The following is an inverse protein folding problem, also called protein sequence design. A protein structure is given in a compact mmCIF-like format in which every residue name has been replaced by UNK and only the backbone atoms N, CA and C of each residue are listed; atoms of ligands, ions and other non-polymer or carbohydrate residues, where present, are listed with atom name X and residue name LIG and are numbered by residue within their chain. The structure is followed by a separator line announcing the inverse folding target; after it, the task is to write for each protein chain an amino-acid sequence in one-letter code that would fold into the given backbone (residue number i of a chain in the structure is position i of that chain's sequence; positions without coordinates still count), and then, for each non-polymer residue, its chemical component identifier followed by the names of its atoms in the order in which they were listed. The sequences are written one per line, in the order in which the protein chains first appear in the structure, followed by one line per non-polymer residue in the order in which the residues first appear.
data_IF_031013711477
#
_entry.id   IF_031013711477
#
_cell.length_a   1.000
_cell.length_b   1.000
_cell.length_c   1.000
_cell.angle_alpha   90.00
_cell.angle_beta   90.00
_cell.angle_gamma   90.00
#
_symmetry.space_group_name_H-M   'P 1'
#
loop_
_entity.id
_entity.type
_entity.pdbx_description
1 polymer ?
#
# COMPACT_ATOMS: atom_id res chain seq x y z
N UNK A 1 -60.14 -17.56 42.17
CA UNK A 1 -58.88 -18.30 42.33
C UNK A 1 -58.52 -18.69 41.10
N UNK A 2 -57.53 -17.77 40.08
CA UNK A 2 -57.08 -18.27 38.99
C UNK A 2 -55.59 -18.62 39.67
N UNK A 3 -54.99 -19.88 38.71
CA UNK A 3 -53.95 -20.53 38.80
C UNK A 3 -52.54 -19.35 37.96
N UNK A 4 -51.89 -18.90 38.43
CA UNK A 4 -50.43 -17.84 37.64
C UNK A 4 -50.01 -18.76 36.95
N UNK A 5 -49.90 -19.04 35.70
CA UNK A 5 -49.07 -19.68 35.18
C UNK A 5 -47.73 -18.74 35.08
N UNK A 6 -46.49 -19.75 36.32
CA UNK A 6 -45.31 -19.36 35.92
C UNK A 6 -44.58 -19.07 34.24
N UNK A 7 -44.66 -18.27 34.03
CA UNK A 7 -43.54 -18.33 32.89
C UNK A 7 -42.58 -18.39 33.06
N UNK A 8 -41.98 -19.81 32.35
CA UNK A 8 -40.39 -19.63 32.68
C UNK A 8 -39.63 -19.28 32.20
N UNK A 9 -38.95 -18.29 32.80
CA UNK A 9 -37.67 -17.59 32.70
C UNK A 9 -36.59 -18.95 31.58
N UNK A 10 -36.68 -18.97 30.47
CA UNK A 10 -35.52 -19.33 29.78
C UNK A 10 -35.01 -18.34 29.53
N UNK A 11 -33.75 -18.31 30.56
CA UNK A 11 -32.77 -17.52 30.29
C UNK A 11 -32.17 -17.65 29.45
N UNK A 12 -31.68 -16.88 28.41
CA UNK A 12 -30.89 -17.04 27.14
C UNK A 12 -29.36 -16.77 27.59
N UNK A 13 -29.12 -17.95 27.61
CA UNK A 13 -27.76 -17.83 27.92
C UNK A 13 -26.87 -17.67 26.84
N UNK A 14 -26.97 -15.89 26.81
CA UNK A 14 -26.25 -15.30 26.09
C UNK A 14 -24.67 -16.00 26.32
N UNK A 15 -23.69 -16.72 25.29
CA UNK A 15 -22.68 -17.29 25.33
C UNK A 15 -21.60 -15.88 24.45
N UNK A 16 -21.14 -15.03 25.54
CA UNK A 16 -20.33 -14.42 25.34
C UNK A 16 -18.97 -14.25 25.13
N UNK A 17 -18.77 -14.75 23.99
CA UNK A 17 -17.43 -15.10 23.77
C UNK A 17 -16.85 -13.61 23.60
N UNK A 18 -15.41 -13.84 23.97
CA UNK A 18 -14.61 -12.41 24.47
C UNK A 18 -14.29 -12.72 22.66
N UNK A 19 -13.97 -11.51 22.17
CA UNK A 19 -13.28 -11.00 21.46
C UNK A 19 -12.18 -11.95 20.20
N UNK A 20 -11.39 -12.32 20.89
CA UNK A 20 -10.42 -13.17 20.31
C UNK A 20 -10.73 -14.55 20.10
N UNK A 21 -11.54 -15.27 21.17
CA UNK A 21 -12.37 -16.61 20.88
C UNK A 21 -13.30 -16.18 19.41
N UNK A 22 -14.22 -15.27 19.40
CA UNK A 22 -14.61 -15.09 18.15
C UNK A 22 -14.31 -15.09 17.11
N UNK A 23 -12.77 -13.74 17.08
CA UNK A 23 -11.87 -13.95 15.67
C UNK A 23 -11.70 -15.72 15.27
N UNK A 24 -11.43 -16.47 16.37
CA UNK A 24 -10.72 -17.97 15.99
C UNK A 24 -12.02 -18.35 15.82
N UNK A 25 -13.37 -18.03 16.21
CA UNK A 25 -14.40 -18.99 15.37
C UNK A 25 -15.00 -18.38 14.00
N UNK A 26 -15.04 -17.05 14.03
CA UNK A 26 -14.61 -16.78 12.25
C UNK A 26 -13.54 -17.22 10.93
N UNK A 27 -12.55 -17.23 12.00
CA UNK A 27 -11.19 -17.41 10.88
C UNK A 27 -11.50 -19.46 10.68
N UNK A 28 -12.06 -20.38 11.63
CA UNK A 28 -12.53 -21.65 11.17
C UNK A 28 -13.30 -21.51 10.17
N UNK A 29 -14.68 -20.83 10.58
CA UNK A 29 -15.41 -20.41 9.08
C UNK A 29 -15.41 -20.38 8.40
N UNK A 30 -14.07 -19.35 7.94
CA UNK A 30 -13.63 -18.95 6.42
C UNK A 30 -12.94 -20.28 6.01
N UNK A 31 -11.74 -21.03 6.33
CA UNK A 31 -11.48 -22.26 6.34
C UNK A 31 -12.19 -23.41 5.83
N UNK A 32 -13.65 -23.27 6.51
CA UNK A 32 -14.64 -24.49 6.30
C UNK A 32 -15.35 -24.12 5.12
N UNK A 33 -15.70 -23.17 5.42
CA UNK A 33 -17.33 -22.47 4.47
C UNK A 33 -17.14 -21.88 3.25
N UNK A 34 -15.50 -21.20 2.93
CA UNK A 34 -14.99 -20.46 1.67
C UNK A 34 -15.62 -21.28 0.76
N UNK A 35 -15.37 -22.69 0.53
CA UNK A 35 -15.34 -23.36 -0.80
C UNK A 35 -16.73 -24.31 -0.95
N UNK A 36 -17.21 -24.43 0.19
CA UNK A 36 -18.27 -25.09 0.70
C UNK A 36 -19.47 -25.11 0.53
N UNK A 37 -20.08 -23.71 1.19
CA UNK A 37 -20.76 -23.13 2.08
C UNK A 37 -20.69 -21.50 2.00
N UNK A 38 -20.62 -21.14 0.49
CA UNK A 38 -20.12 -19.57 1.09
C UNK A 38 -21.53 -18.47 1.36
N UNK A 39 -23.01 -18.98 0.76
CA UNK A 39 -24.10 -18.54 1.62
C UNK A 39 -23.59 -18.28 2.90
N UNK A 40 -23.56 -19.46 3.61
CA UNK A 40 -23.63 -19.40 5.12
C UNK A 40 -22.37 -18.42 6.06
N UNK A 41 -21.18 -18.29 4.87
CA UNK A 41 -20.01 -17.34 5.30
C UNK A 41 -20.92 -15.99 5.48
N UNK A 42 -21.61 -15.89 3.75
CA UNK A 42 -21.90 -14.59 3.60
C UNK A 42 -22.99 -13.93 4.80
N UNK A 43 -24.06 -15.23 5.18
CA UNK A 43 -24.80 -14.67 6.38
C UNK A 43 -24.09 -14.32 7.53
N UNK A 44 -23.05 -15.00 8.44
CA UNK A 44 -22.60 -14.84 9.06
C UNK A 44 -21.27 -13.20 8.78
N UNK A 45 -21.09 -13.25 8.14
CA UNK A 45 -20.40 -12.03 7.84
C UNK A 45 -21.37 -10.68 7.75
N UNK A 46 -22.39 -10.82 7.71
CA UNK A 46 -23.67 -9.78 7.73
C UNK A 46 -24.06 -9.81 8.78
N UNK A 47 -24.59 -10.73 9.67
CA UNK A 47 -24.77 -10.85 11.14
C UNK A 47 -23.86 -9.95 11.85
N UNK A 48 -22.54 -10.32 11.99
CA UNK A 48 -21.60 -9.86 12.83
C UNK A 48 -21.37 -8.11 12.64
N UNK A 49 -21.52 -7.74 11.39
CA UNK A 49 -21.52 -6.49 11.24
C UNK A 49 -21.84 -4.86 11.76
N UNK A 50 -23.43 -5.41 12.19
CA UNK A 50 -23.77 -4.57 13.27
C UNK A 50 -22.58 -4.19 14.65
N UNK A 51 -22.11 -5.37 15.00
CA UNK A 51 -21.31 -5.05 16.31
C UNK A 51 -20.22 -5.15 15.94
N UNK A 52 -19.59 -5.59 14.92
CA UNK A 52 -18.17 -5.04 14.04
C UNK A 52 -17.75 -3.07 13.91
N UNK A 53 -19.03 -2.57 13.14
CA UNK A 53 -19.36 -1.51 13.00
C UNK A 53 -19.20 -0.20 14.88
N UNK A 54 -19.89 -0.66 15.16
CA UNK A 54 -20.03 -0.32 16.69
C UNK A 54 -18.81 -0.72 17.56
N UNK A 55 -18.44 -1.58 17.37
CA UNK A 55 -16.90 -1.83 18.12
C UNK A 55 -15.47 -0.93 17.46
N UNK A 56 -15.87 -0.47 16.14
CA UNK A 56 -14.49 0.39 15.42
C UNK A 56 -15.32 2.19 15.35
N UNK A 57 -16.58 2.38 16.14
CA UNK A 57 -16.65 3.75 16.91
C UNK A 57 -17.69 4.02 15.74
N UNK A 58 -18.29 3.24 14.69
CA UNK A 58 -19.48 3.76 13.94
C UNK A 58 -20.64 4.43 14.65
N UNK A 59 -20.79 5.49 14.46
CA UNK A 59 -22.26 5.98 15.40
C UNK A 59 -21.98 6.48 17.38
N UNK A 60 -20.65 6.34 17.31
CA UNK A 60 -19.77 6.77 18.77
C UNK A 60 -19.99 8.30 18.82
N UNK A 61 -20.02 9.09 19.86
CA UNK A 61 -20.19 10.29 19.84
C UNK A 61 -18.56 10.97 20.28
N UNK A 62 -18.30 12.68 20.16
CA UNK A 62 -16.87 12.95 19.99
C UNK A 62 -16.60 12.27 21.38
N UNK A 63 -17.08 12.03 22.44
CA UNK A 63 -16.28 11.67 23.54
C UNK A 63 -16.60 10.68 23.55
N UNK A 64 -16.66 10.00 23.22
CA UNK A 64 -17.00 8.34 23.42
C UNK A 64 -15.77 7.91 22.36
N UNK A 65 -14.44 6.96 23.15
CA UNK A 65 -13.33 6.30 22.47
C UNK A 65 -14.01 4.90 22.20
N UNK A 66 -13.65 4.64 20.97
CA UNK A 66 -13.98 3.31 20.35
C UNK A 66 -13.03 2.47 21.50
N UNK A 67 -13.46 1.23 21.83
CA UNK A 67 -12.86 0.56 22.70
C UNK A 67 -11.87 -0.21 21.64
N UNK A 68 -10.52 -0.79 22.69
CA UNK A 68 -10.20 -1.94 22.10
C UNK A 68 -10.10 -3.00 22.33
N UNK A 69 -11.68 -3.04 21.85
CA UNK A 69 -12.32 -4.23 21.38
C UNK A 69 -12.18 -4.78 20.37
N UNK A 70 -11.76 -4.27 19.48
CA UNK A 70 -11.50 -4.98 17.41
C UNK A 70 -10.45 -5.08 17.29
N UNK A 71 -9.11 -4.68 18.12
CA UNK A 71 -8.20 -5.46 18.15
C UNK A 71 -8.07 -7.10 17.87
N UNK A 72 -7.33 -7.74 16.81
CA UNK A 72 -7.99 -9.25 16.52
C UNK A 72 -8.60 -8.98 15.61
N UNK A 73 -9.84 -8.75 16.11
CA UNK A 73 -11.40 -9.13 15.67
C UNK A 73 -11.24 -8.61 14.03
N UNK A 74 -10.88 -7.41 13.93
CA UNK A 74 -11.26 -6.33 12.51
C UNK A 74 -9.93 -7.44 11.80
N UNK A 75 -8.84 -7.90 11.96
CA UNK A 75 -8.40 -8.66 11.00
C UNK A 75 -8.98 -10.07 10.59
N UNK A 76 -9.64 -10.63 11.42
CA UNK A 76 -10.23 -11.92 11.47
C UNK A 76 -11.87 -11.22 10.91
N UNK A 77 -12.46 -10.69 10.90
CA UNK A 77 -13.65 -9.88 10.37
C UNK A 77 -13.61 -9.57 8.72
N UNK A 78 -12.31 -8.66 8.32
CA UNK A 78 -12.34 -8.48 7.39
C UNK A 78 -11.56 -9.27 6.25
N UNK A 79 -10.97 -10.37 7.03
CA UNK A 79 -10.58 -11.90 6.04
C UNK A 79 -11.79 -12.19 5.99
N UNK A 80 -12.77 -12.51 6.54
CA UNK A 80 -13.91 -13.38 6.23
C UNK A 80 -14.87 -12.50 5.62
N UNK A 81 -14.79 -11.29 5.32
CA UNK A 81 -15.55 -9.93 4.60
C UNK A 81 -15.22 -10.42 3.19
N UNK A 82 -13.95 -10.28 3.20
CA UNK A 82 -13.20 -10.64 2.04
C UNK A 82 -13.61 -11.97 1.17
N UNK A 83 -13.50 -13.13 1.84
CA UNK A 83 -13.76 -14.32 1.64
C UNK A 83 -15.11 -14.57 1.39
N UNK A 84 -16.06 -14.09 1.77
CA UNK A 84 -17.28 -13.93 1.56
C UNK A 84 -17.63 -13.14 -0.04
N UNK A 85 -17.14 -12.04 -0.39
CA UNK A 85 -17.26 -11.13 -1.17
C UNK A 85 -16.69 -11.61 -2.45
N UNK A 86 -16.01 -12.46 -2.48
CA UNK A 86 -15.05 -12.89 -3.13
C UNK A 86 -15.76 -14.11 -3.90
N UNK A 87 -17.02 -14.66 -3.37
CA UNK A 87 -17.97 -15.53 -3.82
C UNK A 87 -19.26 -15.10 -4.34
N UNK A 88 -19.13 -14.00 -4.15
CA UNK A 88 -20.26 -12.99 -5.56
C UNK A 88 -19.92 -12.60 -5.94
N UNK A 89 -18.88 -12.39 -5.99
CA UNK A 89 -18.01 -11.23 -7.31
C UNK A 89 -18.25 -9.73 -7.28
N UNK A 90 -18.35 -9.09 -8.00
CA UNK A 90 -18.13 -7.29 -7.57
C UNK A 90 -19.13 -6.72 -7.15
N UNK A 91 -20.12 -7.26 -6.59
CA UNK A 91 -21.22 -6.86 -6.26
C UNK A 91 -20.68 -7.16 -4.24
N UNK A 92 -20.45 -8.26 -4.33
CA UNK A 92 -20.19 -8.81 -2.54
C UNK A 92 -18.76 -7.94 -2.36
N UNK A 93 -17.71 -7.52 -3.24
CA UNK A 93 -16.97 -6.54 -2.99
C UNK A 93 -16.67 -5.08 -2.45
N UNK A 94 -18.11 -4.67 -3.24
CA UNK A 94 -18.34 -3.84 -2.75
C UNK A 94 -19.83 -3.67 -2.02
N UNK A 95 -20.56 -4.58 -1.44
CA UNK A 95 -20.96 -4.52 -0.28
C UNK A 95 -20.53 -4.57 1.34
N UNK A 96 -19.39 -5.73 0.90
CA UNK A 96 -18.61 -6.58 2.19
C UNK A 96 -17.63 -5.76 2.55
N UNK A 97 -16.94 -5.46 1.71
CA UNK A 97 -15.53 -5.08 1.68
C UNK A 97 -15.16 -3.20 1.99
N UNK A 98 -15.69 -2.76 0.44
CA UNK A 98 -15.35 -1.19 0.23
C UNK A 98 -16.25 -0.20 1.08
N UNK A 99 -17.66 -0.75 0.83
CA UNK A 99 -18.83 0.00 1.77
C UNK A 99 -18.76 0.04 3.58
N UNK A 100 -18.63 -1.16 3.95
CA UNK A 100 -17.93 -1.04 5.06
C UNK A 100 -16.73 -0.40 5.63
N UNK A 101 -15.83 -0.09 5.10
CA UNK A 101 -14.31 0.67 5.43
C UNK A 101 -14.44 1.59 5.06
N UNK A 102 -15.38 2.30 4.30
CA UNK A 102 -15.74 3.23 4.17
C UNK A 102 -16.48 4.69 4.90
N UNK A 103 -17.35 4.20 5.66
CA UNK A 103 -17.49 4.41 7.02
C UNK A 103 -16.98 4.10 8.28
N UNK A 104 -15.51 3.52 8.34
CA UNK A 104 -15.17 3.62 9.19
C UNK A 104 -13.84 5.05 9.79
N UNK A 105 -13.84 5.30 10.88
CA UNK A 105 -13.01 6.22 11.11
C UNK A 105 -11.92 5.82 10.57
N UNK A 106 -10.53 7.18 10.78
CA UNK A 106 -9.26 6.33 10.05
C UNK A 106 -8.58 5.62 10.44
N UNK A 107 -8.41 5.32 12.22
CA UNK A 107 -8.02 4.70 12.98
C UNK A 107 -8.25 3.15 12.43
N UNK A 108 -9.48 2.95 12.84
CA UNK A 108 -10.04 1.61 12.53
C UNK A 108 -10.06 0.93 10.88
N UNK A 109 -9.85 1.97 9.77
CA UNK A 109 -10.20 2.08 8.70
C UNK A 109 -8.52 1.46 8.12
N UNK A 110 -7.50 1.76 8.54
CA UNK A 110 -6.08 1.23 8.61
C UNK A 110 -5.64 0.32 8.85
N UNK A 111 -6.24 -0.42 10.11
CA UNK A 111 -5.94 -1.26 10.63
C UNK A 111 -6.78 -2.34 9.47
N UNK A 112 -8.00 -2.13 8.95
CA UNK A 112 -9.03 -3.08 8.29
C UNK A 112 -8.69 -3.14 6.93
N UNK A 113 -7.76 -2.16 6.49
CA UNK A 113 -7.36 -2.08 4.81
C UNK A 113 -6.04 -2.76 5.21
N UNK A 114 -5.24 -2.48 5.75
CA UNK A 114 -3.93 -3.41 6.22
C UNK A 114 -4.94 -5.22 5.93
N UNK A 115 -5.39 -5.42 6.85
CA UNK A 115 -6.14 -6.87 7.18
C UNK A 115 -6.82 -7.30 5.85
N UNK A 116 -7.39 -6.72 4.52
CA UNK A 116 -8.08 -6.76 3.21
C UNK A 116 -6.85 -7.07 2.45
N UNK A 117 -6.23 -6.02 2.52
CA UNK A 117 -4.85 -6.13 1.47
C UNK A 117 -4.54 -7.65 1.76
N UNK A 118 -4.00 -7.50 3.19
CA UNK A 118 -3.20 -8.86 3.65
C UNK A 118 -3.85 -10.20 2.93
N UNK A 119 -5.00 -10.42 2.84
CA UNK A 119 -6.21 -11.53 2.62
C UNK A 119 -6.22 -11.58 1.18
N UNK A 120 -6.30 -10.17 0.70
CA UNK A 120 -6.58 -10.24 -0.93
C UNK A 120 -4.92 -10.82 -1.93
N UNK A 121 -4.29 -10.49 -1.15
CA UNK A 121 -3.01 -10.75 -2.24
C UNK A 121 -2.68 -12.48 -1.77
N UNK A 122 -2.72 -13.38 -1.42
CA UNK A 122 -2.47 -14.67 -1.48
C UNK A 122 -3.51 -14.88 -2.41
N UNK A 123 -4.75 -14.29 -2.77
CA UNK A 123 -5.82 -14.88 -3.26
C UNK A 123 -5.74 -14.34 -4.98
N UNK A 124 -4.66 -13.65 -5.01
CA UNK A 124 -4.45 -13.01 -6.02
C UNK A 124 -2.82 -13.72 -6.31
N UNK A 125 -2.12 -13.41 -5.58
CA UNK A 125 -0.91 -14.24 -6.46
C UNK A 125 -1.16 -15.80 -6.57
N UNK A 126 -1.48 -16.35 -5.49
CA UNK A 126 -1.18 -18.27 -5.63
C UNK A 126 -2.43 -18.66 -7.21
N UNK A 127 -3.40 -17.55 -7.37
CA UNK A 127 -3.46 -17.52 -8.73
C UNK A 127 -4.51 -18.46 -9.21
N UNK A 128 -6.21 -18.02 -9.00
CA UNK A 128 -6.87 -17.80 -9.74
C UNK A 128 -8.65 -17.91 -8.92
N UNK A 129 -8.51 -17.30 -7.62
CA UNK A 129 -9.46 -16.88 -6.99
C UNK A 129 -10.02 -15.43 -7.14
N UNK A 130 -8.69 -14.60 -6.98
CA UNK A 130 -9.05 -13.12 -7.64
C UNK A 130 -8.55 -12.89 -8.74
N UNK A 131 -9.12 -12.13 -9.87
CA UNK A 131 -9.11 -11.85 -11.21
C UNK A 131 -7.59 -10.76 -10.91
N UNK A 132 -6.73 -10.47 -12.02
CA UNK A 132 -6.19 -9.37 -12.28
C UNK A 132 -7.00 -7.90 -11.79
N UNK A 133 -7.78 -7.54 -13.02
CA UNK A 133 -8.68 -6.78 -12.67
C UNK A 133 -9.69 -6.29 -11.19
N UNK A 134 -9.83 -7.20 -10.85
CA UNK A 134 -10.71 -7.09 -9.49
C UNK A 134 -9.52 -6.54 -8.52
N UNK A 135 -8.33 -7.28 -8.04
CA UNK A 135 -6.95 -7.40 -7.11
C UNK A 135 -6.88 -5.73 -7.39
N UNK A 136 -6.75 -4.89 -8.80
CA UNK A 136 -6.34 -3.83 -9.23
C UNK A 136 -7.53 -3.03 -8.74
N UNK A 137 -8.25 -3.23 -9.03
CA UNK A 137 -10.08 -2.42 -8.32
C UNK A 137 -9.45 -2.17 -7.52
N UNK A 138 -10.12 -3.46 -6.18
CA UNK A 138 -9.84 -2.73 -4.91
C UNK A 138 -8.48 -1.98 -4.51
N UNK A 139 -7.80 -2.40 -4.85
CA UNK A 139 -6.17 -1.86 -4.22
C UNK A 139 -6.67 -0.43 -5.08
N UNK A 140 -7.25 0.06 -5.97
CA UNK A 140 -6.72 1.10 -6.08
C UNK A 140 -8.30 2.40 -5.19
N UNK A 141 -8.93 1.18 -5.36
CA UNK A 141 -10.30 2.34 -4.06
C UNK A 141 -10.02 2.64 -2.83
N UNK A 142 -9.30 1.61 -2.25
CA UNK A 142 -8.48 1.60 -0.97
C UNK A 142 -7.20 2.81 -0.96
N UNK A 143 -6.26 2.73 -2.77
CA UNK A 143 -5.55 3.86 -2.72
C UNK A 143 -6.44 4.96 -2.50
N UNK A 144 -7.82 5.28 -2.87
CA UNK A 144 -8.35 6.51 -2.76
C UNK A 144 -8.79 7.16 -1.60
N UNK A 145 -9.33 6.26 -1.22
CA UNK A 145 -9.71 6.50 0.54
C UNK A 145 -8.49 6.82 1.29
N UNK A 146 -7.19 6.16 1.15
CA UNK A 146 -6.34 6.97 2.16
C UNK A 146 -5.85 7.89 1.90
N UNK A 147 -6.11 8.45 0.59
CA UNK A 147 -5.16 9.46 -0.02
C UNK A 147 -5.74 10.41 0.80
N UNK A 148 -7.12 10.66 0.69
CA UNK A 148 -8.62 11.47 1.33
C UNK A 148 -8.21 11.33 2.90
N UNK A 149 -7.71 10.49 3.55
CA UNK A 149 -7.20 10.96 4.98
C UNK A 149 -6.25 11.53 5.40
N UNK A 150 -6.61 12.32 6.34
CA UNK A 150 -6.07 13.49 7.10
C UNK A 150 -4.98 13.35 7.52
N UNK A 151 -4.39 12.09 8.35
CA UNK A 151 -3.25 11.28 8.22
C UNK A 151 -2.70 11.07 7.40
N UNK A 152 -2.82 10.36 6.10
CA UNK A 152 -2.10 10.24 4.76
C UNK A 152 -1.68 11.84 4.36
N UNK A 153 -1.98 12.65 4.57
CA UNK A 153 -1.85 13.98 3.64
C UNK A 153 -1.25 14.65 4.59
N UNK A 154 -1.02 14.57 5.94
CA UNK A 154 0.30 14.84 7.28
C UNK A 154 1.18 14.49 6.70
N UNK A 155 1.25 12.59 7.04
CA UNK A 155 2.89 12.19 6.38
C UNK A 155 3.27 12.37 4.70
N UNK A 156 2.41 12.48 3.84
CA UNK A 156 2.98 13.12 2.57
C UNK A 156 3.43 14.26 2.29
N UNK A 157 3.28 15.18 3.33
CA UNK A 157 3.86 16.68 3.45
C UNK A 157 5.00 17.38 4.03
N UNK A 158 5.17 16.29 4.63
CA UNK A 158 6.60 16.20 5.82
C UNK A 158 7.77 15.41 5.14
N UNK A 159 9.07 15.62 5.45
CA UNK A 159 10.08 14.87 5.36
C UNK A 159 9.83 14.22 6.88
N UNK A 160 9.96 13.14 7.03
CA UNK A 160 9.81 12.19 7.95
C UNK A 160 10.55 10.63 7.66
N UNK A 161 11.49 10.39 8.80
CA UNK A 161 11.69 9.09 9.01
C UNK A 161 10.99 8.18 9.65
N UNK A 162 10.05 8.41 10.26
CA UNK A 162 8.89 7.68 11.32
C UNK A 162 7.72 7.98 10.00
N UNK A 163 6.98 6.81 10.87
CA UNK A 163 5.64 6.79 10.07
C UNK A 163 4.72 6.36 11.44
N UNK A 164 3.22 6.83 11.63
CA UNK A 164 2.24 6.35 13.08
C UNK A 164 1.78 4.89 12.40
N UNK A 165 2.00 4.54 13.64
CA UNK A 165 2.05 2.93 13.34
C UNK A 165 0.97 2.27 12.69
N UNK A 166 -0.78 2.70 12.73
CA UNK A 166 -1.78 2.33 12.35
C UNK A 166 -1.80 2.31 10.83
N UNK A 167 -1.48 4.08 10.18
CA UNK A 167 -1.31 3.92 8.71
C UNK A 167 0.27 3.46 8.41
N UNK A 168 1.28 3.34 9.33
CA UNK A 168 2.01 2.06 8.29
C UNK A 168 2.17 1.10 8.16
N UNK A 169 1.07 0.31 8.54
CA UNK A 169 0.60 -1.22 8.19
C UNK A 169 -0.54 -1.16 6.94
N UNK A 170 -1.39 -0.25 6.77
CA UNK A 170 -2.08 0.04 5.69
C UNK A 170 -1.12 0.33 4.35
N UNK A 171 -0.15 1.71 5.13
CA UNK A 171 0.81 1.71 3.97
C UNK A 171 1.92 0.35 3.34
N UNK A 172 2.34 -0.39 3.83
CA UNK A 172 2.91 -0.97 4.08
C UNK A 172 1.81 -2.60 2.94
N UNK A 173 0.91 -2.30 3.37
CA UNK A 173 0.35 -3.52 2.85
C UNK A 173 -0.36 -3.07 1.52
N UNK A 174 -0.67 -1.72 1.49
CA UNK A 174 -0.74 -1.15 -0.05
C UNK A 174 0.52 -1.24 -0.96
N UNK A 175 1.60 -1.54 -0.52
CA UNK A 175 3.05 -1.89 -1.22
C UNK A 175 3.40 -3.43 -1.54
N UNK A 176 2.41 -4.30 -0.89
CA UNK A 176 2.46 -5.54 -0.99
C UNK A 176 3.73 -5.99 0.28
N UNK A 177 4.01 -5.48 1.36
CA UNK A 177 4.60 -5.90 2.80
C UNK A 177 3.93 -5.78 3.76
N UNK A 178 4.58 -6.08 4.93
CA UNK A 178 4.61 -6.14 6.01
C UNK A 178 4.97 -5.03 6.75
N UNK A 179 4.71 -4.91 7.97
CA UNK A 179 5.09 -4.01 9.12
C UNK A 179 5.55 -4.55 10.25
N UNK A 180 6.61 -5.11 10.95
CA UNK A 180 7.11 -4.95 12.16
C UNK A 180 7.44 -3.95 13.06
N UNK A 181 7.31 -3.51 13.94
CA UNK A 181 7.44 -2.61 14.55
C UNK A 181 9.01 -2.43 15.06
N UNK A 182 9.79 -1.44 14.89
CA UNK A 182 11.48 -1.55 14.27
C UNK A 182 11.86 -1.81 13.63
N UNK A 183 10.88 -2.57 12.52
CA UNK A 183 11.71 -2.81 11.03
C UNK A 183 10.38 -2.39 10.17
N UNK A 184 11.16 -1.73 9.16
CA UNK A 184 11.12 -0.95 8.06
C UNK A 184 9.64 -1.73 7.18
N UNK A 185 9.26 -1.22 6.36
CA UNK A 185 8.21 -2.03 5.18
C UNK A 185 9.41 -3.21 4.27
N UNK A 186 8.73 -4.46 4.88
CA UNK A 186 9.12 -5.57 4.15
C UNK A 186 8.70 -6.32 3.17
N UNK A 187 9.00 -6.44 2.00
CA UNK A 187 8.26 -7.22 0.76
C UNK A 187 7.49 -8.63 1.23
N UNK A 188 6.78 -9.12 1.15
CA UNK A 188 6.40 -10.63 1.22
C UNK A 188 6.19 -10.79 0.27
N UNK A 189 6.48 -10.85 -1.37
CA UNK A 189 5.78 -10.91 -2.57
C UNK A 189 7.50 -12.08 -2.71
N UNK A 190 6.61 -13.20 -3.59
CA UNK A 190 7.78 -13.87 -3.77
C UNK A 190 8.15 -14.08 -5.21
N UNK A 191 9.24 -14.16 -6.07
CA UNK A 191 9.65 -13.71 -7.22
C UNK A 191 8.92 -14.52 -8.35
N UNK A 192 8.04 -15.51 -7.96
CA UNK A 192 6.80 -15.93 -8.62
C UNK A 192 5.66 -15.37 -9.07
N UNK A 193 5.04 -14.17 -8.04
CA UNK A 193 4.37 -13.59 -7.85
C UNK A 193 4.90 -12.36 -8.56
N UNK A 194 6.26 -11.72 -8.80
CA UNK A 194 6.87 -10.50 -8.85
C UNK A 194 6.61 -9.74 -9.88
N UNK A 195 5.92 -10.55 -11.37
CA UNK A 195 5.39 -10.31 -12.62
C UNK A 195 4.47 -9.33 -12.64
N UNK A 196 3.31 -10.23 -11.75
CA UNK A 196 2.10 -9.71 -11.11
C UNK A 196 1.89 -8.12 -10.64
N UNK A 197 2.91 -7.82 -9.94
CA UNK A 197 2.87 -6.62 -8.85
C UNK A 197 3.70 -5.47 -10.21
N UNK A 198 3.94 -6.29 -11.31
CA UNK A 198 4.17 -4.69 -12.38
C UNK A 198 2.81 -4.43 -12.69
N UNK A 199 1.43 -4.75 -12.52
CA UNK A 199 -0.06 -4.51 -12.55
C UNK A 199 -0.30 -3.00 -11.78
N UNK A 200 0.24 -3.18 -10.18
CA UNK A 200 0.26 -2.28 -9.74
C UNK A 200 1.02 -0.97 -9.88
N UNK A 201 2.21 -0.32 -10.38
CA UNK A 201 3.12 0.21 -10.66
C UNK A 201 2.37 1.38 -11.01
N UNK A 202 1.90 1.45 -11.77
CA UNK A 202 1.01 2.52 -12.37
C UNK A 202 0.13 3.20 -11.04
N UNK A 203 -0.42 2.60 -10.48
CA UNK A 203 -1.27 2.94 -8.77
C UNK A 203 -0.21 3.45 -7.83
N UNK A 204 1.06 2.90 -7.70
CA UNK A 204 1.94 2.69 -6.62
C UNK A 204 2.75 3.87 -6.55
N UNK A 205 3.88 4.46 -8.01
CA UNK A 205 4.53 5.25 -8.14
C UNK A 205 3.94 6.30 -7.86
N UNK A 206 2.48 6.92 -8.74
CA UNK A 206 1.75 8.42 -8.01
C UNK A 206 1.67 7.98 -6.45
N UNK A 207 1.58 7.38 -5.40
CA UNK A 207 1.59 7.34 -4.24
C UNK A 207 3.26 7.49 -3.91
N UNK A 208 3.91 6.85 -4.45
CA UNK A 208 5.49 7.21 -3.59
C UNK A 208 5.67 8.58 -4.37
N UNK A 209 5.34 9.17 -5.51
CA UNK A 209 5.61 10.46 -5.76
C UNK A 209 4.88 11.66 -4.96
N UNK A 210 3.75 11.38 -4.32
CA UNK A 210 2.73 12.25 -3.39
C UNK A 210 3.40 12.41 -1.87
N UNK A 211 4.28 11.05 -1.77
CA UNK A 211 4.67 10.85 -0.04
C UNK A 211 6.23 11.09 -0.05
N UNK A 212 6.53 11.32 -1.22
CA UNK A 212 8.39 11.60 -1.65
C UNK A 212 8.60 12.54 -0.52
N UNK A 213 8.96 12.67 0.63
CA UNK A 213 9.41 13.25 1.66
C UNK A 213 9.39 12.06 2.54
N UNK A 214 8.42 11.30 2.24
CA UNK A 214 8.42 9.82 3.55
C UNK A 214 9.09 8.79 3.17
N UNK A 215 10.24 8.52 4.17
CA UNK A 215 11.22 7.86 4.26
C UNK A 215 10.72 6.05 4.04
N UNK A 216 9.25 5.88 4.62
CA UNK A 216 9.11 4.65 4.43
C UNK A 216 8.23 4.76 3.52
N UNK A 217 7.08 5.14 3.11
CA UNK A 217 6.89 5.12 1.47
C UNK A 217 8.00 4.93 0.44
N UNK A 218 9.16 5.68 0.98
CA UNK A 218 10.34 5.36 -0.14
C UNK A 218 10.87 3.65 -0.19
N UNK A 219 11.06 3.19 1.05
CA UNK A 219 11.58 1.46 1.64
C UNK A 219 10.35 0.52 0.86
N UNK A 220 9.15 0.84 0.92
CA UNK A 220 7.89 0.16 0.39
C UNK A 220 8.20 0.06 -0.45
N UNK A 221 7.94 1.11 -1.15
CA UNK A 221 8.36 1.18 -3.03
C UNK A 221 9.49 0.47 -3.35
N UNK A 222 10.94 0.83 -2.58
CA UNK A 222 11.97 0.22 -3.01
C UNK A 222 11.57 -1.23 -3.11
N UNK A 223 11.38 -2.02 -2.14
CA UNK A 223 11.39 -3.50 -1.50
C UNK A 223 10.14 -4.32 -2.44
N UNK A 224 9.49 -3.57 -2.88
CA UNK A 224 8.68 -4.09 -3.94
C UNK A 224 9.29 -4.24 -5.32
N UNK A 225 10.24 -3.04 -5.99
CA UNK A 225 10.94 -2.98 -6.68
C UNK A 225 12.02 -4.09 -7.01
N UNK A 226 12.79 -4.06 -5.82
CA UNK A 226 13.56 -5.23 -5.74
C UNK A 226 13.50 -6.65 -5.51
N UNK A 227 12.25 -6.97 -5.58
CA UNK A 227 11.56 -8.61 -5.22
C UNK A 227 12.21 -8.87 -7.12
N UNK A 228 11.79 -7.78 -8.19
CA UNK A 228 12.26 -8.61 -9.36
C UNK A 228 12.57 -7.21 -10.17
N UNK A 229 14.20 -6.81 -9.95
CA UNK A 229 14.63 -5.86 -10.81
C UNK A 229 14.49 -6.23 -12.21
N UNK A 230 13.54 -5.11 -13.16
CA UNK A 230 13.52 -5.04 -14.22
C UNK A 230 13.57 -4.03 -15.09
N UNK A 231 13.93 -3.90 -16.71
CA UNK A 231 14.46 -2.80 -17.30
C UNK A 231 12.83 -1.94 -17.47
N UNK A 232 11.81 -2.81 -17.67
CA UNK A 232 10.45 -2.44 -17.88
C UNK A 232 10.15 -1.25 -16.67
N UNK A 233 10.69 -1.80 -15.42
CA UNK A 233 9.96 -0.71 -14.38
C UNK A 233 11.02 0.65 -14.18
N UNK A 234 12.23 0.68 -14.39
CA UNK A 234 12.95 1.42 -14.80
C UNK A 234 12.04 2.93 -14.68
N UNK A 235 11.05 3.52 -15.62
CA UNK A 235 10.39 4.45 -15.62
C UNK A 235 9.63 5.05 -14.42
N UNK A 236 9.49 3.78 -13.46
CA UNK A 236 8.65 4.29 -12.21
C UNK A 236 10.02 4.39 -11.21
N UNK A 237 10.82 3.53 -11.06
CA UNK A 237 12.01 3.65 -10.08
C UNK A 237 12.91 5.40 -10.52
N UNK A 238 12.78 5.55 -11.91
CA UNK A 238 12.95 6.94 -12.26
C UNK A 238 12.04 8.16 -11.65
N UNK A 239 10.80 8.27 -11.84
CA UNK A 239 9.67 9.13 -11.36
C UNK A 239 9.99 9.10 -9.63
N UNK A 240 10.04 8.01 -8.61
CA UNK A 240 10.40 7.63 -7.55
C UNK A 240 11.83 8.64 -7.41
N UNK A 241 12.92 8.19 -7.76
CA UNK A 241 14.27 9.36 -7.58
C UNK A 241 14.01 10.41 -7.54
N UNK A 242 13.17 10.88 -8.62
CA UNK A 242 12.90 12.58 -9.49
C UNK A 242 12.08 12.95 -8.23
N UNK A 243 11.04 12.51 -7.88
CA UNK A 243 10.09 13.24 -6.92
C UNK A 243 11.44 13.17 -5.45
N UNK A 244 11.68 12.16 -5.08
CA UNK A 244 13.06 11.42 -3.91
C UNK A 244 13.63 13.13 -3.78
N UNK A 245 14.31 13.43 -5.23
CA UNK A 245 15.12 14.66 -5.36
C UNK A 245 14.68 16.08 -5.26
N UNK A 246 13.67 16.07 -5.66
CA UNK A 246 12.34 17.29 -5.53
C UNK A 246 12.48 17.83 -4.17
N UNK A 247 11.56 16.64 -3.57
CA UNK A 247 11.48 17.04 -1.83
C UNK A 247 12.92 17.06 -1.07
N UNK A 248 13.72 15.80 -0.96
CA UNK A 248 14.89 15.98 -0.23
C UNK A 248 16.23 16.59 -0.43
N UNK A 249 16.02 16.81 -1.54
CA UNK A 249 17.34 17.44 -1.99
C UNK A 249 18.57 16.30 -1.53
N UNK A 250 19.45 16.78 -1.97
CA UNK A 250 21.03 16.44 -1.54
C UNK A 250 21.18 15.98 -0.08
N UNK A 251 20.00 15.04 0.88
CA UNK A 251 20.06 14.95 2.66
C UNK A 251 20.60 13.27 2.41
N UNK A 252 21.75 13.95 2.90
CA UNK A 252 22.73 12.57 2.97
C UNK A 252 22.39 11.54 4.13
N UNK A 253 21.56 12.34 4.97
CA UNK A 253 20.75 10.67 6.05
C UNK A 253 19.79 10.22 5.32
N UNK A 254 18.84 10.61 3.83
CA UNK A 254 17.87 9.70 2.86
C UNK A 254 19.16 8.95 2.17
N UNK A 255 19.81 9.73 1.67
CA UNK A 255 20.41 8.85 0.14
C UNK A 255 21.61 8.25 0.98
N UNK A 256 22.31 8.29 1.83
CA UNK A 256 23.78 8.03 2.28
C UNK A 256 23.01 6.59 3.79
N UNK A 257 22.99 7.45 4.49
CA UNK A 257 22.60 6.73 6.34
C UNK A 257 21.94 5.75 6.11
N UNK A 258 20.68 5.97 5.90
CA UNK A 258 19.16 5.11 5.46
C UNK A 258 19.13 4.15 3.89
N UNK A 259 20.63 4.13 3.40
CA UNK A 259 20.83 3.36 2.16
C UNK A 259 19.98 3.34 1.37
N UNK A 260 19.25 4.71 0.63
CA UNK A 260 18.26 4.19 0.14
C UNK A 260 19.04 4.82 -1.50
N UNK A 261 20.27 5.34 -1.61
CA UNK A 261 21.40 5.61 -2.72
C UNK A 261 22.01 4.20 -3.54
N UNK A 262 22.38 3.75 -2.03
CA UNK A 262 22.91 2.26 -2.84
C UNK A 262 21.63 1.62 -3.02
N UNK A 263 20.54 0.99 -2.41
CA UNK A 263 19.55 0.46 -2.68
C UNK A 263 18.85 0.66 -4.14
N UNK A 264 18.92 1.70 -4.79
CA UNK A 264 18.92 2.24 -6.22
C UNK A 264 20.26 2.00 -7.09
N UNK A 265 21.20 2.02 -6.27
CA UNK A 265 22.10 1.67 -7.27
C UNK A 265 22.39 0.44 -7.83
N UNK A 266 21.95 -0.59 -6.82
CA UNK A 266 21.96 -2.51 -6.63
C UNK A 266 21.08 -2.50 -7.88
N UNK A 267 19.52 -1.91 -7.46
CA UNK A 267 18.10 -2.20 -8.28
C UNK A 267 18.68 -2.00 -9.96
N UNK A 268 19.56 -0.68 -10.01
CA UNK A 268 19.47 -0.55 -11.72
C UNK A 268 20.94 -1.32 -11.85
N UNK A 269 22.33 -2.02 -11.12
CA UNK A 269 22.81 -2.57 -11.44
C UNK A 269 22.14 -4.15 -11.99
N UNK A 270 21.34 -4.88 -11.12
CA UNK A 270 20.68 -5.87 -11.57
C UNK A 270 19.43 -5.77 -12.67
N UNK A 271 18.91 -4.32 -12.93
CA UNK A 271 17.57 -4.26 -14.00
C UNK A 271 18.27 -4.26 -15.11
N UNK A 272 19.30 -3.50 -15.20
CA UNK A 272 20.12 -3.34 -16.29
C UNK A 272 21.53 -3.82 -16.70
N UNK A 273 22.58 -3.63 -15.92
CA UNK A 273 23.72 -3.87 -16.18
C UNK A 273 23.91 -5.78 -16.65
N UNK A 274 23.22 -6.45 -16.14
CA UNK A 274 23.35 -7.62 -15.27
C UNK A 274 22.32 -8.16 -16.05
N UNK A 275 21.35 -7.78 -16.58
CA UNK A 275 20.25 -8.31 -17.43
C UNK A 275 20.67 -7.79 -19.13
N UNK A 276 19.88 -8.68 -20.40
CA UNK A 276 20.12 -8.34 -21.56
C UNK A 276 19.55 -7.37 -21.76
N UNK A 277 19.69 -6.19 -22.02
CA UNK A 277 18.74 -4.91 -22.13
C UNK A 277 18.93 -4.53 -23.52
N UNK A 278 18.38 -3.82 -24.28
CA UNK A 278 18.60 -2.98 -25.51
C UNK A 278 19.18 -1.58 -25.44
N UNK A 279 20.24 -1.18 -26.42
CA UNK A 279 20.69 0.14 -26.17
C UNK A 279 20.24 0.89 -26.46
N UNK A 280 18.70 1.37 -26.42
CA UNK A 280 18.04 2.07 -26.02
C UNK A 280 17.62 2.60 -24.84
N UNK A 281 17.86 1.24 -23.66
CA UNK A 281 18.04 1.49 -22.36
C UNK A 281 19.23 1.69 -21.90
N UNK A 282 19.93 1.96 -21.95
CA UNK A 282 20.80 2.17 -21.62
C UNK A 282 21.44 3.94 -21.69
N UNK A 283 21.27 4.45 -22.99
CA UNK A 283 21.05 5.77 -23.77
C UNK A 283 19.51 6.72 -22.75
N UNK A 284 18.93 5.79 -22.08
CA UNK A 284 17.25 6.24 -22.06
C UNK A 284 17.34 7.45 -20.95
N UNK A 285 17.06 8.37 -21.02
CA UNK A 285 16.19 9.56 -20.34
C UNK A 285 16.34 9.16 -18.80
N UNK A 286 15.36 7.77 -18.67
CA UNK A 286 15.24 7.52 -17.35
C UNK A 286 16.42 7.11 -16.39
N UNK A 287 17.01 6.53 -16.92
CA UNK A 287 18.20 6.13 -16.46
C UNK A 287 19.48 7.30 -16.04
N UNK A 288 19.60 7.94 -17.31
CA UNK A 288 20.34 8.74 -17.27
C UNK A 288 19.77 10.01 -15.58
N UNK A 289 18.40 9.90 -15.47
CA UNK A 289 18.10 11.06 -14.37
C UNK A 289 18.46 10.60 -13.03
N UNK A 290 18.09 9.25 -13.07
CA UNK A 290 18.44 8.31 -11.74
C UNK A 290 20.03 8.24 -11.26
N UNK A 291 21.04 8.35 -12.17
CA UNK A 291 22.72 8.40 -12.03
C UNK A 291 23.05 9.51 -11.89
N UNK A 292 22.56 10.96 -13.00
CA UNK A 292 22.60 12.26 -12.29
C UNK A 292 22.06 12.80 -11.14
N UNK A 293 20.85 11.81 -10.54
CA UNK A 293 20.69 12.34 -9.27
C UNK A 293 21.94 11.51 -8.23
N UNK A 294 22.22 10.50 -8.43
CA UNK A 294 22.54 9.86 -7.96
C UNK A 294 24.24 10.28 -6.95
N UNK A 295 24.60 10.79 -8.44
CA UNK A 295 25.87 11.54 -8.97
C UNK A 295 25.90 12.92 -7.61
N UNK A 296 24.86 13.75 -7.76
CA UNK A 296 24.76 15.11 -6.90
C UNK A 296 24.54 14.29 -5.51
N UNK A 297 23.89 12.85 -5.09
CA UNK A 297 24.05 13.26 -3.47
C UNK A 297 25.24 12.35 -3.05
N UNK A 298 26.07 12.31 -4.06
CA UNK A 298 27.40 12.03 -3.21
C UNK A 298 27.85 10.39 -3.28
N UNK A 299 26.86 9.08 -3.33
CA UNK A 299 26.96 8.64 -2.81
C UNK A 299 28.21 6.96 -3.42
N UNK A 300 29.01 7.29 -2.95
CA UNK A 300 30.35 6.00 -3.46
C UNK A 300 30.10 5.12 -4.41
N UNK A 301 28.64 4.58 -4.69
CA UNK A 301 28.16 3.71 -5.64
C UNK A 301 27.70 4.35 -7.35
N UNK A 302 27.43 5.63 -6.85
CA UNK A 302 27.14 6.17 -8.01
C UNK A 302 27.90 6.40 -9.32
N UNK A 303 29.26 6.52 -8.61
CA UNK A 303 30.17 6.60 -9.49
C UNK A 303 31.05 4.95 -9.84
N UNK A 304 31.14 4.45 -9.13
CA UNK A 304 31.01 2.50 -9.67
C UNK A 304 29.99 2.36 -10.50
N UNK A 305 28.80 2.89 -10.62
CA UNK A 305 27.94 2.38 -11.33
C UNK A 305 28.13 3.39 -12.41
N UNK A 306 27.99 4.31 -12.83
CA UNK A 306 28.87 5.43 -14.13
C UNK A 306 29.61 4.46 -14.73
N UNK A 307 30.92 4.21 -14.17
CA UNK A 307 31.70 4.14 -15.17
C UNK A 307 31.64 1.90 -15.42
N UNK A 308 30.51 1.58 -14.92
CA UNK A 308 30.33 0.13 -15.00
C UNK A 308 29.22 0.17 -16.27
N UNK A 309 28.40 1.62 -16.20
CA UNK A 309 27.17 1.79 -17.65
C UNK A 309 28.11 1.76 -19.12
N UNK A 310 29.40 3.19 -18.72
CA UNK A 310 29.83 3.60 -19.63
C UNK A 310 30.76 2.24 -20.52
N UNK A 311 31.26 1.13 -19.70
CA UNK A 311 31.58 0.13 -20.28
C UNK A 311 30.94 -0.68 -21.07
N UNK A 312 29.71 -0.42 -20.63
CA UNK A 312 28.43 -1.08 -21.58
C UNK A 312 27.78 -0.54 -22.73
N UNK A 313 28.42 0.64 -23.17
CA UNK A 313 28.31 1.54 -24.31
C UNK A 313 27.67 2.38 -23.99
N UNK A 314 27.03 3.04 -22.88
CA UNK A 314 26.09 3.99 -22.72
C UNK A 314 26.94 5.17 -22.82
N UNK A 315 26.37 6.07 -23.96
CA UNK A 315 26.77 7.51 -24.51
C UNK A 315 26.41 8.39 -23.14
N UNK A 316 27.44 8.71 -22.48
CA UNK A 316 27.46 9.98 -21.52
C UNK A 316 28.21 11.33 -21.84
N UNK A 317 27.39 12.24 -22.72
CA UNK A 317 28.10 13.29 -22.81
C UNK A 317 28.50 13.86 -21.35
N UNK A 318 29.99 13.80 -21.01
CA UNK A 318 30.20 14.43 -19.35
C UNK A 318 30.03 16.32 -19.22
N UNK A 319 28.87 16.69 -19.94
CA UNK A 319 28.39 17.99 -19.94
C UNK A 319 27.40 17.93 -18.67
N UNK A 320 27.76 18.20 -17.54
CA UNK A 320 26.86 18.40 -16.76
C UNK A 320 26.24 19.60 -16.68
N UNK A 321 24.50 19.50 -16.96
CA UNK A 321 23.96 20.29 -17.01
C UNK A 321 22.91 20.95 -15.93
N UNK A 322 23.06 22.55 -16.09
CA UNK A 322 22.11 23.05 -14.82
C UNK A 322 20.83 22.65 -15.19
N UNK A 323 20.46 22.54 -14.49
CA UNK A 323 18.81 22.21 -13.33
C UNK A 323 18.03 22.79 -14.54
N UNK A 324 17.05 22.18 -15.59
CA UNK A 324 15.99 23.43 -15.86
C UNK A 324 15.00 23.65 -14.95
N UNK A 325 14.92 24.39 -13.64
CA UNK A 325 13.79 24.99 -13.31
C UNK A 325 12.62 25.64 -14.57
N UNK A 326 11.76 24.91 -14.74
CA UNK A 326 10.79 25.25 -16.20
C UNK A 326 9.66 24.56 -16.20
N UNK A 327 9.02 24.57 -15.51
CA UNK A 327 7.26 23.24 -15.12
C UNK A 327 6.56 24.54 -14.22
N UNK A 328 6.11 26.15 -15.06
CA UNK A 328 5.11 26.95 -14.27
C UNK A 328 3.81 26.00 -15.76
N UNK A 329 2.70 25.85 -15.13
CA UNK A 329 1.59 26.07 -16.13
C UNK A 329 1.15 27.23 -16.88
N UNK A 330 1.08 27.09 -17.77
CA UNK A 330 0.17 27.97 -18.71
C UNK A 330 -0.97 28.41 -17.69
N UNK A 331 -1.78 29.36 -17.53
CA UNK A 331 -3.37 29.87 -17.19
C UNK A 331 -2.97 31.34 -17.91
N UNK A 332 -3.58 31.38 -19.15
CA UNK A 332 -3.85 32.90 -19.61
C UNK A 332 -5.23 33.24 -19.19
N UNK A 333 -5.40 34.63 -18.36
CA UNK A 333 -6.36 35.66 -18.14
C UNK A 333 -5.65 36.92 -17.74
N UNK A 334 -5.46 38.01 -18.67
CA UNK A 334 -4.44 39.12 -18.37
C UNK A 334 -4.66 40.44 -19.10
N UNK A 335 -6.20 40.50 -19.65
CA UNK A 335 -6.35 41.47 -20.54
C UNK A 335 -6.02 42.49 -20.05
N UNK A 336 -4.63 43.37 -21.03
CA UNK A 336 -4.68 44.75 -20.60
C UNK A 336 -5.86 45.73 -21.28
N UNK A 337 -5.82 46.95 -20.25
CA UNK A 337 -6.26 47.77 -20.31
C UNK A 337 -5.85 49.27 -20.48
N UNK A 338 -4.94 50.00 -21.27
CA UNK A 338 -4.06 50.87 -20.99
C UNK A 338 -5.31 52.69 -20.53
N UNK A 339 -5.41 53.01 -19.41
CA UNK A 339 -5.00 54.55 -19.15
C UNK A 339 -4.22 54.84 -17.82
#
# INVERSE_FOLDING_TARGET
MQPRQKQSDVLSRVFALDAGAAAQWLSLAVELWRATRPDLLCALVRHCWAWTAGANGIGCGPDEEPGDLSFEWNDAYFTAALAAAVSIGDGGIEEYVLKPLAQLPEEPLFDAMEAVLHALDPLWLDGKVVSDSTAVSIRETLAQQLVATQRWRRSASKCSSGIELHVAGAVAAMFMGQHNIGQGPCCYVHPLGAARTALLLSLLAPLTEQASGSMFVAFAFLSLLEVEPHADRLKFMARAVVAWWQMQGANAEFWIEYGVGERVCNWVGKAVLDAPVSPAVLDGAELKAIVDILAQCGTPLARALEERLAAHGACWCRDRFVVVTGWRGADEAGQIQAV
#
